data_IF_906084573976
#
_entry.id   IF_906084573976
#
_cell.length_a   1.000
_cell.length_b   1.000
_cell.length_c   1.000
_cell.angle_alpha   90.00
_cell.angle_beta   90.00
_cell.angle_gamma   90.00
#
_symmetry.space_group_name_H-M   'P 1'
#
loop_
_entity.id
_entity.type
_entity.pdbx_description
1 polymer ?
#
# COMPACT_ATOMS: atom_id res chain seq x y z
N UNK A 1 8.91 -13.50 -10.17
CA UNK A 1 8.09 -13.48 -10.12
C UNK A 1 7.37 -12.77 -11.48
N UNK A 2 6.63 -13.96 -12.06
CA UNK A 2 6.07 -13.58 -13.08
C UNK A 2 4.53 -12.99 -13.08
N UNK A 3 4.23 -11.30 -13.54
CA UNK A 3 3.17 -10.87 -13.55
C UNK A 3 2.17 -11.65 -13.99
N UNK A 4 1.16 -11.72 -13.62
CA UNK A 4 -0.07 -11.72 -14.06
C UNK A 4 -0.35 -11.06 -14.92
N UNK A 5 -0.51 -11.28 -16.57
CA UNK A 5 -0.91 -10.24 -17.46
C UNK A 5 -2.18 -10.40 -17.43
N UNK A 6 -3.21 -11.53 -16.95
CA UNK A 6 -4.41 -11.32 -17.11
C UNK A 6 -5.09 -11.23 -16.18
N UNK A 7 -6.40 -11.39 -15.77
CA UNK A 7 -7.05 -11.09 -14.78
C UNK A 7 -7.47 -12.80 -14.42
N UNK A 8 -7.67 -13.79 -13.46
CA UNK A 8 -7.93 -14.65 -13.32
C UNK A 8 -9.29 -15.58 -13.54
N UNK A 9 -10.50 -14.15 -13.40
CA UNK A 9 -11.44 -14.25 -13.21
C UNK A 9 -12.38 -14.11 -14.86
N UNK A 10 -12.00 -13.25 -15.25
CA UNK A 10 -12.28 -12.66 -16.67
C UNK A 10 -11.61 -12.58 -17.94
N UNK A 11 -10.14 -13.04 -17.49
CA UNK A 11 -9.61 -13.01 -18.74
C UNK A 11 -9.03 -12.08 -19.28
N UNK A 12 -9.54 -11.23 -18.87
CA UNK A 12 -9.38 -9.69 -19.35
C UNK A 12 -7.42 -8.84 -19.25
N UNK A 13 -7.03 -8.25 -20.07
CA UNK A 13 -5.47 -7.88 -19.38
C UNK A 13 -5.67 -6.82 -18.25
N UNK A 14 -4.31 -7.43 -17.10
CA UNK A 14 -4.70 -6.69 -15.54
C UNK A 14 -4.15 -6.06 -16.02
N UNK A 15 -4.46 -4.78 -15.16
CA UNK A 15 -3.90 -3.31 -14.49
C UNK A 15 -2.43 -3.34 -14.76
N UNK A 16 -1.53 -3.27 -15.14
CA UNK A 16 0.46 -3.01 -15.15
C UNK A 16 0.48 -3.03 -13.96
N UNK A 17 1.02 -3.64 -13.14
CA UNK A 17 1.69 -3.29 -12.21
C UNK A 17 3.08 -3.10 -12.13
N UNK A 18 3.22 -1.77 -11.31
CA UNK A 18 4.09 -0.70 -11.25
C UNK A 18 5.55 -1.79 -10.77
N UNK A 19 6.80 -1.26 -11.49
CA UNK A 19 7.43 -2.05 -11.31
C UNK A 19 8.27 -2.28 -9.33
N UNK A 20 9.02 -3.13 -9.19
CA UNK A 20 9.57 -3.00 -7.49
C UNK A 20 10.22 -2.07 -7.40
N UNK A 21 11.37 -1.37 -8.30
CA UNK A 21 12.18 -0.09 -7.51
C UNK A 21 11.03 0.86 -7.63
N UNK A 22 10.02 1.18 -8.42
CA UNK A 22 9.08 2.30 -8.39
C UNK A 22 8.14 2.09 -7.04
N UNK A 23 7.75 0.93 -6.69
CA UNK A 23 6.97 0.73 -6.04
C UNK A 23 7.74 1.20 -4.33
N UNK A 24 9.11 0.57 -4.29
CA UNK A 24 10.23 1.07 -3.49
C UNK A 24 10.27 2.29 -3.19
N UNK A 25 10.53 3.18 -4.52
CA UNK A 25 11.10 4.57 -4.42
C UNK A 25 9.49 4.96 -4.20
N UNK A 26 8.38 4.94 -4.52
CA UNK A 26 7.76 5.94 -3.78
C UNK A 26 7.50 5.77 -1.92
N UNK A 27 7.30 4.37 -1.80
CA UNK A 27 7.67 4.18 -0.29
C UNK A 27 8.35 5.14 0.69
N UNK A 28 9.79 4.80 -0.22
CA UNK A 28 11.35 5.27 0.64
C UNK A 28 10.71 6.83 0.48
N UNK A 29 10.07 7.60 -0.41
CA UNK A 29 10.04 8.65 -0.65
C UNK A 29 8.77 9.31 0.56
N UNK A 30 8.04 8.80 0.01
CA UNK A 30 6.82 9.09 1.59
C UNK A 30 7.69 8.82 2.82
N UNK A 31 8.87 7.96 3.77
CA UNK A 31 9.44 8.12 4.91
C UNK A 31 10.49 9.22 4.83
N UNK A 32 10.79 9.35 3.76
CA UNK A 32 11.91 10.62 3.51
C UNK A 32 11.29 12.18 3.44
N UNK A 33 10.04 12.62 2.94
CA UNK A 33 9.35 13.90 3.10
C UNK A 33 8.76 13.40 4.42
N UNK A 34 8.27 12.23 4.85
CA UNK A 34 7.39 12.43 6.40
C UNK A 34 8.64 12.81 7.43
N UNK A 35 10.15 12.52 7.34
CA UNK A 35 11.32 12.64 8.22
C UNK A 35 11.79 14.28 7.93
N UNK A 36 11.73 14.64 6.81
CA UNK A 36 11.76 15.96 6.46
C UNK A 36 11.26 16.84 7.32
N UNK A 37 9.17 16.84 6.75
CA UNK A 37 7.83 17.54 8.22
C UNK A 37 8.92 17.37 9.66
N UNK A 38 9.16 16.17 10.07
CA UNK A 38 9.68 16.33 11.19
C UNK A 38 10.69 17.07 11.85
N UNK A 39 11.62 16.95 11.12
CA UNK A 39 13.13 17.75 11.07
C UNK A 39 13.03 19.10 11.42
N UNK A 40 11.43 19.60 10.07
CA UNK A 40 11.73 21.12 9.64
C UNK A 40 10.27 21.42 10.96
N UNK A 41 9.63 20.45 11.35
CA UNK A 41 8.89 21.16 12.35
C UNK A 41 9.74 21.52 13.60
N UNK A 42 10.83 20.31 14.42
CA UNK A 42 11.30 20.48 15.41
C UNK A 42 12.24 22.16 15.61
N UNK A 43 13.22 22.01 14.17
CA UNK A 43 12.98 23.78 13.95
C UNK A 43 12.11 25.08 14.64
N UNK A 44 10.63 24.87 14.44
CA UNK A 44 9.71 25.60 15.53
C UNK A 44 9.93 25.59 16.65
N UNK A 45 10.75 24.79 17.58
CA UNK A 45 10.92 24.97 18.77
C UNK A 45 9.42 24.45 19.53
N UNK A 46 8.97 25.54 20.55
CA UNK A 46 8.13 25.12 21.19
C UNK A 46 6.48 25.57 20.50
N UNK A 47 6.87 26.13 19.42
CA UNK A 47 5.77 26.09 18.23
C UNK A 47 4.98 25.39 17.85
N UNK A 48 5.61 23.98 17.63
CA UNK A 48 5.58 22.72 17.23
C UNK A 48 4.08 22.04 17.62
N UNK A 49 4.00 22.47 19.03
CA UNK A 49 3.07 22.17 19.41
C UNK A 49 1.74 22.23 18.49
N UNK A 50 1.35 22.88 17.79
CA UNK A 50 0.68 23.97 17.07
C UNK A 50 -0.15 22.98 15.89
N UNK A 51 1.61 23.21 15.62
CA UNK A 51 1.69 21.78 13.75
C UNK A 51 2.13 20.27 13.84
N UNK A 52 2.25 19.83 15.49
CA UNK A 52 2.21 18.36 15.95
C UNK A 52 0.97 17.80 15.14
N UNK A 53 -0.49 17.66 15.19
CA UNK A 53 -1.57 17.03 14.50
C UNK A 53 -1.64 16.80 12.96
N UNK A 54 -1.05 18.29 12.20
CA UNK A 54 -1.16 18.66 11.28
C UNK A 54 0.03 17.61 10.86
N UNK A 55 1.11 17.07 11.09
CA UNK A 55 2.63 16.65 11.19
C UNK A 55 2.20 15.02 10.92
N UNK A 56 1.77 15.09 11.86
CA UNK A 56 1.54 13.18 12.33
C UNK A 56 0.58 12.91 11.87
N UNK A 57 -0.68 13.48 11.22
CA UNK A 57 -2.05 12.74 10.75
C UNK A 57 -1.30 12.61 9.02
N UNK A 58 -0.93 14.17 8.61
CA UNK A 58 -0.02 14.19 7.61
C UNK A 58 1.06 13.11 6.74
N UNK A 59 2.02 13.11 7.65
CA UNK A 59 2.78 11.92 8.04
C UNK A 59 2.07 10.08 8.31
N UNK A 60 1.61 10.15 8.18
CA UNK A 60 0.86 8.52 8.34
C UNK A 60 -0.02 8.72 7.27
N UNK A 61 -0.94 9.43 6.95
CA UNK A 61 -1.71 9.56 5.71
C UNK A 61 -0.96 9.20 4.23
N UNK A 62 -0.16 9.97 4.48
CA UNK A 62 1.23 10.01 3.17
C UNK A 62 1.89 8.17 3.04
N UNK A 63 2.32 8.18 4.26
CA UNK A 63 3.02 6.70 4.12
C UNK A 63 1.83 5.38 4.33
N UNK A 64 0.57 5.47 4.45
CA UNK A 64 -0.11 4.64 4.77
C UNK A 64 -0.60 5.00 2.77
N UNK A 65 -0.81 5.98 2.20
CA UNK A 65 -1.33 6.29 1.04
C UNK A 65 -0.37 5.11 -0.20
N UNK A 66 1.00 5.50 0.24
CA UNK A 66 2.10 5.33 -0.23
C UNK A 66 2.32 3.31 -0.43
N UNK A 67 1.94 2.91 0.65
CA UNK A 67 1.98 1.48 1.05
C UNK A 67 0.42 1.16 0.56
N UNK A 68 -0.96 1.76 0.25
CA UNK A 68 -1.86 1.52 -0.69
C UNK A 68 -1.26 1.13 -1.57
N UNK A 69 -1.05 2.51 -2.30
CA UNK A 69 -0.85 2.26 -3.86
C UNK A 69 0.03 1.39 -4.21
N UNK A 70 1.43 1.29 -3.22
CA UNK A 70 2.27 0.57 -3.63
C UNK A 70 2.11 -1.08 -3.47
N UNK A 71 1.25 -1.28 -2.59
CA UNK A 71 1.25 -2.66 -1.93
C UNK A 71 -0.31 -3.36 -1.99
N UNK A 72 -1.25 -2.54 -2.20
CA UNK A 72 -2.43 -2.73 -1.96
C UNK A 72 -2.99 -3.68 -3.13
N UNK A 73 -4.28 -4.45 -3.00
CA UNK A 73 -5.21 -4.98 -4.20
C UNK A 73 -5.41 -4.50 -5.09
N UNK A 74 -5.82 -4.67 -6.12
CA UNK A 74 -6.35 -3.95 -6.94
C UNK A 74 -7.26 -4.46 -8.00
N UNK A 75 -8.46 -3.82 -8.14
CA UNK A 75 -9.99 -4.44 -8.91
C UNK A 75 -9.36 -4.55 -10.19
N UNK A 76 -9.58 -5.62 -10.76
CA UNK A 76 -9.93 -5.46 -12.32
C UNK A 76 -10.49 -4.54 -12.73
N UNK A 77 -10.46 -3.69 -13.84
CA UNK A 77 -11.22 -2.53 -14.56
C UNK A 77 -12.48 -3.73 -15.64
N UNK A 78 -11.89 -4.75 -16.08
CA UNK A 78 -13.51 -5.26 -16.59
C UNK A 78 -14.46 -5.85 -16.03
N UNK A 79 -14.06 -6.80 -14.66
CA UNK A 79 -15.06 -7.26 -13.76
C UNK A 79 -15.50 -6.36 -12.35
N UNK A 80 -14.55 -5.80 -12.22
CA UNK A 80 -14.45 -5.41 -10.82
C UNK A 80 -14.15 -5.74 -9.49
N UNK A 81 -13.63 -7.03 -9.92
CA UNK A 81 -13.00 -7.85 -8.84
C UNK A 81 -11.54 -8.21 -8.34
N UNK A 82 -11.39 -7.94 -7.49
CA UNK A 82 -10.37 -7.75 -6.48
C UNK A 82 -9.11 -8.97 -7.19
N UNK A 83 -7.82 -8.51 -7.27
CA UNK A 83 -6.85 -9.28 -7.77
C UNK A 83 -5.55 -9.23 -6.69
N UNK A 84 -4.84 -9.66 -6.13
CA UNK A 84 -3.85 -9.76 -5.19
C UNK A 84 -2.63 -9.58 -6.17
N UNK A 85 -1.76 -8.28 -5.82
CA UNK A 85 -1.06 -7.83 -6.41
C UNK A 85 0.36 -7.61 -5.48
N UNK A 86 0.40 -9.43 -5.44
CA UNK A 86 1.46 -9.54 -4.91
C UNK A 86 2.43 -11.08 -4.18
N UNK A 87 1.53 -12.04 -4.68
CA UNK A 87 1.94 -13.80 -5.03
C UNK A 87 2.17 -13.82 -3.59
N UNK A 88 1.97 -13.45 -2.57
CA UNK A 88 1.96 -14.35 -1.18
C UNK A 88 0.42 -15.83 -2.18
N UNK A 89 1.11 -16.50 -2.79
CA UNK A 89 -0.45 -17.69 -2.78
C UNK A 89 -0.59 -17.63 -1.60
N UNK A 90 -2.27 -17.18 -1.80
CA UNK A 90 -3.27 -17.74 -0.47
C UNK A 90 -3.58 -19.30 -1.21
N UNK A 91 -2.87 -20.16 -0.43
CA UNK A 91 -2.82 -21.51 -0.76
C UNK A 91 -4.25 -22.06 0.12
N UNK A 92 -5.40 -22.33 -1.38
CA UNK A 92 -6.46 -22.48 -1.21
C UNK A 92 -7.10 -23.76 0.02
N UNK A 93 -5.60 -24.54 0.23
CA UNK A 93 -5.86 -25.40 1.52
C UNK A 93 -5.63 -24.80 2.82
N UNK A 94 -5.42 -23.51 3.04
CA UNK A 94 -5.39 -22.79 3.96
C UNK A 94 -7.05 -21.42 4.50
N UNK A 95 -8.10 -22.28 4.59
CA UNK A 95 -9.29 -21.38 4.73
C UNK A 95 -10.40 -22.86 5.62
N UNK A 96 -10.77 -22.13 6.32
CA UNK A 96 -10.96 -22.51 7.60
C UNK A 96 -11.76 -23.40 7.97
N UNK A 97 -11.27 -24.57 8.56
CA UNK A 97 -11.97 -25.92 9.21
C UNK A 97 -11.72 -25.70 10.73
N UNK A 98 -11.40 -24.39 11.64
CA UNK A 98 -11.31 -24.16 12.87
C UNK A 98 -12.06 -23.37 13.27
N UNK A 99 -13.57 -22.98 12.11
CA UNK A 99 -14.41 -21.43 12.84
C UNK A 99 -15.65 -22.56 12.81
N UNK A 100 -15.98 -23.57 12.50
CA UNK A 100 -17.09 -24.22 12.89
C UNK A 100 -17.13 -25.31 13.89
N UNK A 101 -15.69 -25.69 14.44
CA UNK A 101 -16.06 -26.55 15.85
C UNK A 101 -15.68 -26.04 17.15
N UNK A 102 -16.06 -24.75 17.33
CA UNK A 102 -15.97 -23.76 18.58
C UNK A 102 -17.51 -23.79 19.14
#
# INVERSE_FOLDING_TARGET
MHAHTHCPHCNAPAAKVPSRSLRTLVVVGAWTATLAFVFGGISLGPGIVVALPIIVLGGVATITGAHIWAYGDRACYACGKMVEVGGVPVDPSAEPERLIAA
#
